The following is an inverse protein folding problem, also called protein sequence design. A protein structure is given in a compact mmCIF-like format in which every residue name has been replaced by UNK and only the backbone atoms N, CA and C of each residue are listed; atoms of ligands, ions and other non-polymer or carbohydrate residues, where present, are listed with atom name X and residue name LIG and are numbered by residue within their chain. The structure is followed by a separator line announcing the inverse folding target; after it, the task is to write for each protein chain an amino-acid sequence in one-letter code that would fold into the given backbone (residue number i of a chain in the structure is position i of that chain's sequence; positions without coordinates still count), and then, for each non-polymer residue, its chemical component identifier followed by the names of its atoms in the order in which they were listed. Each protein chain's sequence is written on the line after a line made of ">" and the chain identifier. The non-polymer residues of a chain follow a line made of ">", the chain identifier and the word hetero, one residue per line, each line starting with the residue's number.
data_IF_534046557948
#
_entry.id   IF_534046557948
#
_cell.length_a   1.000
_cell.length_b   1.000
_cell.length_c   1.000
_cell.angle_alpha   90.00
_cell.angle_beta   90.00
_cell.angle_gamma   90.00
#
_symmetry.space_group_name_H-M   'P 1'
#
loop_
_entity.id
_entity.type
_entity.pdbx_description
1 polymer ?
#
# COMPACT_ATOMS: atom_id res chain seq x y z
N UNK A 1 16.19 11.50 47.84
CA UNK A 1 16.23 12.26 47.21
C UNK A 1 16.03 11.29 46.03
N UNK A 2 14.77 11.22 45.25
CA UNK A 2 14.46 10.28 43.92
C UNK A 2 13.34 10.33 43.30
N UNK A 3 13.05 11.92 43.27
CA UNK A 3 12.18 12.16 42.19
C UNK A 3 12.41 12.74 41.24
N UNK A 4 13.55 13.45 40.97
CA UNK A 4 14.00 14.34 40.17
C UNK A 4 14.60 13.62 38.98
N UNK A 5 14.86 12.42 39.06
CA UNK A 5 15.05 11.43 37.59
C UNK A 5 13.70 11.05 36.78
N UNK A 6 12.77 10.56 37.65
CA UNK A 6 11.27 9.98 37.16
C UNK A 6 10.87 11.28 36.12
N UNK A 7 10.60 12.41 36.94
CA UNK A 7 10.17 13.76 36.37
C UNK A 7 11.17 13.95 34.68
N UNK A 8 12.61 13.98 34.64
CA UNK A 8 12.63 14.00 33.54
C UNK A 8 12.33 12.72 32.48
N UNK A 9 12.52 11.62 32.94
CA UNK A 9 11.72 10.37 32.09
C UNK A 9 10.42 10.11 31.73
N UNK A 10 9.77 11.01 32.60
CA UNK A 10 8.16 11.05 31.93
C UNK A 10 7.92 11.86 30.71
N UNK A 11 8.36 12.99 31.16
CA UNK A 11 8.98 14.22 30.44
C UNK A 11 9.50 14.13 28.64
N UNK A 12 10.57 13.19 29.42
CA UNK A 12 11.05 12.22 27.40
C UNK A 12 10.18 12.00 26.72
N UNK A 13 9.61 11.18 27.94
CA UNK A 13 8.23 10.13 27.09
C UNK A 13 7.47 10.79 26.72
N UNK A 14 6.93 11.68 27.10
CA UNK A 14 5.61 12.57 26.51
C UNK A 14 5.91 13.30 25.57
N UNK A 15 7.41 13.80 25.51
CA UNK A 15 7.97 14.78 24.40
C UNK A 15 8.19 13.91 23.15
N UNK A 16 8.71 12.37 23.22
CA UNK A 16 8.59 11.74 22.26
C UNK A 16 7.29 11.26 21.51
N UNK A 17 6.51 11.01 22.63
CA UNK A 17 5.32 10.81 21.97
C UNK A 17 4.08 11.72 21.12
N UNK A 18 4.72 12.68 21.39
CA UNK A 18 4.51 14.06 20.93
C UNK A 18 5.08 14.73 19.73
N UNK A 19 6.25 13.94 19.33
CA UNK A 19 6.88 14.36 18.28
C UNK A 19 6.15 13.04 17.49
N UNK A 20 5.67 12.03 17.61
CA UNK A 20 5.49 10.51 17.17
C UNK A 20 4.10 11.20 16.13
N UNK A 21 3.28 12.06 17.71
CA UNK A 21 2.07 11.96 16.94
C UNK A 21 2.05 13.32 15.77
N UNK A 22 2.81 14.46 16.00
CA UNK A 22 3.17 15.35 15.17
C UNK A 22 3.30 14.75 13.37
N UNK A 23 4.55 13.81 13.76
CA UNK A 23 4.72 13.38 11.90
C UNK A 23 3.77 12.35 11.68
N UNK A 24 2.93 11.89 12.43
CA UNK A 24 1.92 10.68 12.19
C UNK A 24 0.78 11.67 11.68
N UNK A 25 0.49 12.61 12.29
CA UNK A 25 -0.64 13.24 11.87
C UNK A 25 -0.01 14.44 10.28
N UNK A 26 1.46 14.78 10.31
CA UNK A 26 1.84 15.26 8.83
C UNK A 26 2.00 14.47 7.98
N UNK A 27 2.03 12.64 8.14
CA UNK A 27 2.20 11.55 7.31
C UNK A 27 0.51 11.67 6.95
N UNK A 28 -0.24 11.59 7.49
CA UNK A 28 -1.70 11.49 7.02
C UNK A 28 -1.95 12.33 6.43
N UNK A 29 -1.84 13.32 6.81
CA UNK A 29 -2.19 15.59 6.03
C UNK A 29 -2.04 15.17 4.79
N UNK A 30 -0.66 14.83 4.19
CA UNK A 30 0.51 14.50 3.28
C UNK A 30 -0.58 13.49 2.41
N UNK A 31 -0.94 12.61 2.44
CA UNK A 31 -1.09 11.12 1.59
C UNK A 31 -2.66 12.21 0.50
N UNK A 32 -2.37 11.09 -0.69
CA UNK A 32 -3.14 11.60 -1.48
C UNK A 32 -4.59 11.29 -1.54
N UNK A 33 -5.95 11.77 -1.76
CA UNK A 33 -7.15 11.25 -1.51
C UNK A 33 -7.17 10.83 -3.46
N UNK A 34 -7.32 9.13 -3.73
CA UNK A 34 -7.74 8.94 -4.77
C UNK A 34 -9.31 8.48 -5.04
N UNK A 35 -10.38 9.28 -5.84
CA UNK A 35 -11.26 9.00 -5.90
C UNK A 35 -11.79 7.98 -6.74
N UNK A 36 -11.01 7.14 -7.26
CA UNK A 36 -11.30 5.93 -8.45
C UNK A 36 -11.21 4.75 -7.47
N UNK A 37 -10.83 4.51 -6.62
CA UNK A 37 -10.62 3.49 -5.48
C UNK A 37 -10.87 3.88 -4.04
N UNK A 38 -11.41 5.06 -3.58
CA UNK A 38 -11.44 5.50 -2.43
C UNK A 38 -10.65 5.37 -1.41
N UNK A 39 -9.43 5.33 -1.60
CA UNK A 39 -8.43 5.55 -1.01
C UNK A 39 -7.12 6.47 -0.54
N UNK A 40 -6.99 7.16 0.54
CA UNK A 40 -5.98 7.87 1.13
C UNK A 40 -4.72 7.23 0.83
N UNK A 41 -3.93 7.65 -0.39
CA UNK A 41 -3.40 6.77 -1.06
C UNK A 41 -1.57 6.66 0.09
N UNK A 42 -0.85 6.49 0.59
CA UNK A 42 0.28 6.74 1.13
C UNK A 42 1.22 7.34 0.47
N UNK A 43 2.03 7.93 0.62
CA UNK A 43 3.30 8.72 0.79
C UNK A 43 4.04 7.89 -0.26
N UNK A 44 5.24 7.87 -0.74
CA UNK A 44 6.66 7.58 -1.55
C UNK A 44 7.33 6.75 -0.12
N UNK A 45 7.50 7.91 1.14
CA UNK A 45 7.97 7.48 2.25
C UNK A 45 7.63 6.42 2.94
N UNK A 46 6.46 6.70 3.18
CA UNK A 46 5.43 5.35 3.59
C UNK A 46 5.51 4.02 3.04
N UNK A 47 5.40 4.05 1.53
CA UNK A 47 5.24 3.01 1.11
C UNK A 47 6.92 2.27 1.25
N UNK A 48 7.50 2.78 1.07
CA UNK A 48 9.10 2.56 1.22
C UNK A 48 9.27 2.04 3.06
N UNK A 49 8.80 2.65 3.68
CA UNK A 49 9.04 2.12 4.83
C UNK A 49 7.91 0.48 5.40
N UNK A 50 6.30 1.04 4.65
CA UNK A 50 6.20 -0.60 4.26
C UNK A 50 6.60 -1.53 3.68
N UNK A 51 6.98 -1.47 2.75
CA UNK A 51 7.80 -2.49 1.81
C UNK A 51 9.26 -2.99 2.54
N UNK A 52 9.84 -2.36 3.21
CA UNK A 52 11.07 -2.60 3.96
C UNK A 52 10.37 -3.83 5.52
N UNK A 53 9.48 -3.30 6.35
CA UNK A 53 8.93 -3.73 7.51
C UNK A 53 7.88 -4.88 7.34
N UNK A 54 7.31 -4.75 6.27
CA UNK A 54 6.38 -6.28 5.56
C UNK A 54 6.86 -7.38 5.04
N UNK A 55 6.90 -8.46 6.05
CA UNK A 55 7.35 -9.69 4.92
C UNK A 55 6.59 -10.37 4.12
N UNK A 56 6.64 -10.24 2.92
CA UNK A 56 5.93 -10.63 1.31
C UNK A 56 6.37 -12.16 1.11
N UNK A 57 5.88 -12.34 0.46
CA UNK A 57 6.51 -14.04 -0.04
C UNK A 57 6.85 -12.86 -1.78
N UNK A 58 7.76 -14.01 -2.09
CA UNK A 58 8.73 -13.53 -3.61
C UNK A 58 7.41 -13.61 -4.61
N UNK A 59 6.40 -14.33 -4.79
CA UNK A 59 4.99 -13.78 -5.61
C UNK A 59 4.51 -12.69 -5.41
N UNK A 60 3.99 -12.10 -4.04
CA UNK A 60 3.73 -10.77 -4.08
C UNK A 60 4.72 -9.65 -4.43
N UNK A 61 6.32 -9.99 -4.08
CA UNK A 61 7.62 -9.49 -4.75
C UNK A 61 7.18 -8.75 -6.13
N UNK A 62 7.40 -10.42 -6.83
CA UNK A 62 7.24 -10.70 -8.10
C UNK A 62 6.25 -9.59 -8.81
N UNK A 63 4.94 -9.28 -8.25
CA UNK A 63 3.46 -9.32 -9.38
C UNK A 63 4.22 -7.21 -8.83
N UNK A 64 4.51 -7.09 -7.67
CA UNK A 64 4.64 -6.01 -7.18
C UNK A 64 5.90 -5.17 -8.32
N UNK A 65 7.02 -5.62 -8.50
CA UNK A 65 8.00 -5.51 -9.48
C UNK A 65 7.17 -5.38 -10.93
N UNK A 66 6.82 -6.29 -11.19
CA UNK A 66 6.17 -6.37 -12.81
C UNK A 66 4.98 -4.88 -12.94
N UNK A 67 4.64 -5.00 -11.94
CA UNK A 67 3.59 -3.91 -12.02
C UNK A 67 3.71 -2.56 -11.90
N UNK A 68 5.13 -2.58 -11.38
CA UNK A 68 5.36 -0.65 -11.01
C UNK A 68 5.86 -0.91 -12.69
N UNK A 69 6.80 -2.01 -13.39
CA UNK A 69 7.88 -1.60 -14.80
C UNK A 69 6.09 -1.25 -15.56
N UNK A 70 5.35 -1.70 -15.39
CA UNK A 70 4.57 -1.41 -16.63
C UNK A 70 4.01 0.22 -16.35
N UNK A 71 4.28 1.08 -15.00
CA UNK A 71 4.32 1.88 -15.30
C UNK A 71 2.71 2.91 -15.40
N UNK A 72 2.36 3.65 -16.50
CA UNK A 72 1.08 4.26 -16.32
C UNK A 72 0.25 3.26 -17.55
N UNK A 73 0.82 2.65 -18.14
CA UNK A 73 -0.05 1.41 -19.04
C UNK A 73 -0.45 0.44 -19.07
N UNK A 74 -0.25 0.42 -17.25
CA UNK A 74 -0.82 -0.70 -16.33
C UNK A 74 -0.93 -1.86 -16.78
N UNK A 75 -1.61 -3.17 -16.15
CA UNK A 75 -1.41 -4.50 -16.20
C UNK A 75 -2.46 -5.14 -16.30
N UNK A 76 -3.40 -5.49 -17.47
CA UNK A 76 -3.98 -6.73 -17.23
C UNK A 76 -3.98 -8.07 -15.95
N UNK A 77 -5.48 -8.36 -15.54
CA UNK A 77 -5.26 -9.18 -14.80
C UNK A 77 -4.45 -10.66 -15.09
N UNK A 78 -4.47 -10.87 -16.50
CA UNK A 78 -4.02 -11.76 -16.71
C UNK A 78 -2.55 -11.81 -17.35
N UNK A 79 -1.81 -10.76 -17.35
CA UNK A 79 -0.47 -9.94 -16.95
C UNK A 79 -0.04 -10.27 -15.80
N UNK A 80 -0.79 -9.77 -14.46
CA UNK A 80 -0.04 -9.97 -13.37
C UNK A 80 -0.29 -11.20 -13.00
N UNK A 81 -1.24 -12.07 -12.84
CA UNK A 81 -0.48 -13.68 -13.24
C UNK A 81 0.39 -14.16 -13.68
N UNK A 82 0.38 -14.11 -14.61
CA UNK A 82 1.78 -14.30 -15.58
C UNK A 82 2.99 -14.25 -15.16
N UNK A 83 3.16 -13.08 -14.22
CA UNK A 83 4.35 -12.11 -13.65
C UNK A 83 4.62 -12.90 -12.22
N UNK A 84 3.52 -13.89 -11.48
CA UNK A 84 4.36 -14.79 -10.44
C UNK A 84 3.70 -16.06 -10.49
N UNK A 85 3.67 -16.45 -11.82
CA UNK A 85 3.24 -17.77 -12.42
C UNK A 85 2.40 -18.61 -12.22
N UNK A 86 0.79 -17.66 -11.95
CA UNK A 86 -0.59 -18.31 -11.69
C UNK A 86 -1.06 -18.55 -12.73
N UNK A 87 -1.81 -19.28 -12.49
CA UNK A 87 -3.03 -19.84 -13.51
C UNK A 87 -4.30 -19.41 -13.73
N UNK A 88 -4.85 -18.94 -12.22
CA UNK A 88 -5.90 -18.82 -12.04
C UNK A 88 -5.87 -17.06 -11.24
N UNK A 89 -6.98 -16.32 -12.09
CA UNK A 89 -7.14 -14.98 -11.71
C UNK A 89 -7.72 -14.67 -10.43
N UNK A 90 -8.64 -15.38 -9.23
CA UNK A 90 -8.79 -15.46 -7.90
C UNK A 90 -7.27 -15.59 -7.60
N UNK A 91 -6.75 -16.96 -7.62
CA UNK A 91 -5.32 -17.14 -6.81
C UNK A 91 -4.52 -15.70 -7.17
N UNK A 92 -4.34 -14.58 -7.84
CA UNK A 92 -3.56 -13.83 -8.25
C UNK A 92 -4.04 -12.74 -7.92
N UNK A 93 -5.36 -12.53 -7.80
CA UNK A 93 -6.02 -11.28 -6.57
C UNK A 93 -6.27 -11.39 -5.29
N UNK A 94 -6.18 -12.28 -4.99
CA UNK A 94 -6.31 -12.94 -3.38
C UNK A 94 -4.56 -12.58 -2.92
N UNK A 95 -3.94 -13.00 -3.92
CA UNK A 95 -2.05 -12.48 -3.45
C UNK A 95 -2.00 -10.89 -3.50
N UNK A 96 -2.14 -10.30 -4.40
CA UNK A 96 -2.09 -9.08 -4.40
C UNK A 96 -2.51 -8.86 -3.38
N UNK A 97 -3.96 -8.82 -3.10
CA UNK A 97 -5.19 -8.43 -2.07
C UNK A 97 -4.09 -8.32 -0.53
N UNK A 98 -3.95 -9.27 -0.90
CA UNK A 98 -2.92 -10.18 0.84
C UNK A 98 -1.74 -8.96 0.91
N UNK A 99 -0.72 -8.90 -0.55
CA UNK A 99 0.07 -7.84 -0.35
C UNK A 99 -0.47 -5.84 0.55
N UNK A 100 -1.57 -5.82 -0.29
CA UNK A 100 -2.62 -4.44 0.30
C UNK A 100 -2.89 -4.58 1.35
N UNK A 101 -3.48 -5.59 1.56
CA UNK A 101 -3.88 -5.72 3.15
C UNK A 101 -2.72 -5.73 4.65
N UNK A 102 -1.12 -6.13 3.82
CA UNK A 102 -0.19 -5.78 4.95
C UNK A 102 0.37 -4.62 5.05
N UNK A 103 0.13 -3.75 3.71
CA UNK A 103 0.60 -2.58 3.98
C UNK A 103 -0.52 -1.66 4.06
N UNK A 104 -1.60 -1.66 4.09
CA UNK A 104 -2.78 -1.57 4.61
C UNK A 104 -2.65 -1.45 6.48
N UNK A 105 -2.76 -2.57 6.85
CA UNK A 105 -2.56 -2.61 8.13
C UNK A 105 -1.54 -1.96 9.00
N UNK A 106 -0.41 -2.64 8.52
CA UNK A 106 0.83 -1.42 8.78
C UNK A 106 0.85 0.05 8.83
N UNK A 107 0.39 0.30 7.59
CA UNK A 107 0.05 2.04 7.38
C UNK A 107 -1.09 2.87 8.32
N UNK A 108 -2.02 1.76 8.38
CA UNK A 108 -3.39 2.47 9.33
C UNK A 108 -4.32 2.95 7.95
N UNK A 109 -4.47 2.07 6.65
CA UNK A 109 -4.82 2.57 5.57
C UNK A 109 -6.26 2.31 6.05
N UNK A 110 -7.52 3.43 5.97
CA UNK A 110 -8.82 3.17 6.33
C UNK A 110 -8.99 2.56 5.20
N UNK A 111 -9.58 1.35 4.58
CA UNK A 111 -10.16 1.08 3.46
C UNK A 111 -12.01 0.88 3.89
N UNK A 112 -12.82 1.29 2.89
CA UNK A 112 -14.08 1.62 3.27
C UNK A 112 -14.87 0.12 3.17
N UNK A 113 -15.91 0.16 4.34
CA UNK A 113 -16.11 -1.47 4.78
C UNK A 113 -16.50 -2.10 2.59
N UNK A 114 -15.71 -2.95 2.42
CA UNK A 114 -15.94 -4.20 1.28
C UNK A 114 -17.46 -4.11 1.49
N UNK A 115 -18.27 -4.44 0.19
CA UNK A 115 -19.24 -5.44 0.33
C UNK A 115 -18.99 -6.43 0.54
N UNK A 116 -19.24 -7.28 1.19
CA UNK A 116 -18.51 -8.52 2.18
C UNK A 116 -17.76 -9.85 1.62
N UNK A 117 -17.64 -9.50 -0.19
CA UNK A 117 -17.42 -10.14 -1.68
C UNK A 117 -17.00 -9.87 -2.49
N UNK A 118 -15.77 -8.88 -2.34
CA UNK A 118 -15.12 -8.43 -3.22
C UNK A 118 -14.00 -8.89 -2.55
N UNK A 119 -13.39 -9.92 -2.78
CA UNK A 119 -11.70 -10.93 -2.93
C UNK A 119 -10.68 -9.71 -3.43
N UNK A 120 -9.95 -9.29 -2.83
CA UNK A 120 -8.91 -8.20 -3.22
C UNK A 120 -9.47 -6.84 -2.87
N UNK A 121 -9.85 -6.73 -2.34
CA UNK A 121 -10.17 -4.93 -1.84
C UNK A 121 -9.27 -3.92 -1.41
N UNK A 122 -8.21 -4.53 -0.56
CA UNK A 122 -6.89 -4.40 -0.14
C UNK A 122 -6.25 -3.98 -1.27
N UNK A 123 -6.11 -4.31 -2.44
CA UNK A 123 -5.03 -4.23 -3.71
C UNK A 123 -5.66 -2.89 -4.35
N UNK A 124 -6.58 -2.05 -3.28
CA UNK A 124 -6.81 -0.62 -4.00
C UNK A 124 -6.00 0.15 -3.34
N UNK A 125 -5.49 0.04 -1.93
CA UNK A 125 -3.95 0.42 -1.37
C UNK A 125 -2.72 0.32 -2.21
N UNK A 126 -2.36 -0.85 -3.43
CA UNK A 126 -1.35 -1.13 -4.20
C UNK A 126 -1.87 -0.02 -5.74
N UNK A 127 -2.90 -0.02 -5.83
CA UNK A 127 -3.34 -0.08 -7.70
C UNK A 127 -5.02 0.64 -7.64
N UNK A 128 -5.14 1.48 -8.75
CA UNK A 128 -6.73 1.26 -9.64
C UNK A 128 -6.69 0.79 -10.59
N UNK A 129 -8.59 0.31 -11.21
CA UNK A 129 -8.83 0.04 -12.56
C UNK A 129 -9.28 1.29 -12.92
N UNK A 130 -8.45 1.31 -14.54
CA UNK A 130 -8.78 2.09 -14.95
C UNK A 130 -9.65 1.34 -16.31
N UNK A 131 -10.71 1.85 -17.29
CA UNK A 131 -11.33 1.27 -18.32
C UNK A 131 -10.94 2.15 -19.35
N UNK A 132 -10.23 2.43 -20.38
CA UNK A 132 -10.21 2.77 -21.62
C UNK A 132 -10.82 2.69 -22.72
N UNK A 133 -12.17 2.25 -22.24
CA UNK A 133 -13.21 2.14 -23.74
C UNK A 133 -14.05 1.45 -23.50
N UNK A 134 -15.21 1.36 -24.30
CA UNK A 134 -15.64 0.20 -24.56
C UNK A 134 -15.45 -1.26 -25.44
N UNK A 135 -15.47 -1.94 -24.69
CA UNK A 135 -14.68 -3.58 -24.95
C UNK A 135 -13.33 -3.31 -25.02
N UNK A 136 -12.54 -2.22 -24.20
CA UNK A 136 -11.03 -2.59 -23.84
C UNK A 136 -10.92 -3.20 -22.79
N UNK A 137 -10.07 -4.37 -22.53
CA UNK A 137 -9.47 -4.67 -21.26
C UNK A 137 -9.66 -3.80 -19.99
N UNK A 138 -9.98 -4.16 -19.03
CA UNK A 138 -9.49 -3.38 -17.73
C UNK A 138 -8.21 -3.71 -17.33
N UNK A 139 -7.92 -2.41 -17.33
CA UNK A 139 -5.99 -1.80 -16.83
C UNK A 139 -6.26 -1.51 -15.04
N UNK A 140 -5.06 -2.69 -15.00
CA UNK A 140 -4.58 -2.34 -13.10
C UNK A 140 -3.25 -1.58 -13.54
N UNK A 141 -3.78 0.05 -12.26
CA UNK A 141 -2.46 0.97 -12.29
C UNK A 141 -1.89 1.27 -11.39
N UNK A 142 -0.86 0.62 -10.52
CA UNK A 142 -0.40 1.39 -9.32
C UNK A 142 -0.42 2.42 -9.34
N UNK A 143 -0.21 2.98 -7.85
CA UNK A 143 -0.30 4.46 -8.05
C UNK A 143 1.34 4.83 -7.75
N UNK A 144 1.33 6.09 -8.09
CA UNK A 144 2.76 6.68 -8.61
C UNK A 144 3.62 6.50 -7.55
N UNK A 145 3.06 6.62 -6.11
CA UNK A 145 3.91 6.78 -4.92
C UNK A 145 4.32 5.10 -4.19
N UNK A 146 3.37 4.25 -4.81
CA UNK A 146 3.82 2.62 -4.71
C UNK A 146 4.69 2.81 -5.50
N UNK A 147 4.66 2.87 -6.90
CA UNK A 147 5.75 2.56 -8.29
C UNK A 147 7.02 3.29 -7.69
N UNK A 148 6.75 4.58 -6.96
CA UNK A 148 8.63 5.09 -6.97
C UNK A 148 9.12 4.31 -5.62
N UNK A 149 8.08 3.55 -5.38
CA UNK A 149 8.72 2.92 -3.82
C UNK A 149 9.28 1.62 -4.31
N UNK A 150 8.52 0.71 -5.07
CA UNK A 150 9.02 -0.44 -5.54
C UNK A 150 10.27 0.04 -6.46
N UNK A 151 10.35 0.69 -7.35
CA UNK A 151 11.17 1.14 -8.29
C UNK A 151 13.01 1.62 -7.15
N UNK A 152 12.90 2.14 -6.16
CA UNK A 152 13.63 2.14 -5.11
C UNK A 152 13.97 0.96 -4.52
N UNK A 153 12.73 0.32 -4.34
CA UNK A 153 13.47 -0.50 -2.83
C UNK A 153 13.82 -1.90 -3.33
N UNK A 154 13.31 -2.12 -4.81
CA UNK A 154 13.27 -3.81 -4.90
C UNK A 154 13.92 -4.01 -6.34
#
# INVERSE_FOLDING_TARGET
>A
MAEVSAASEGEAIAELKRLLGDRDARRLAARRWEPRCHVSVPSKEEFTEALKQTKMSEAQLSMLKSHSLAGEAGMTMTALMKSAGYRSPSTAIKVIGRAGALIADFLHVELPPADAQVEGDAARVLSFCESRGEGSPQLWVMHDELRQAVSAAL
#
